data_IF_663980630736
#
_entry.id   IF_663980630736
#
_cell.length_a   1.000
_cell.length_b   1.000
_cell.length_c   1.000
_cell.angle_alpha   90.00
_cell.angle_beta   90.00
_cell.angle_gamma   90.00
#
_symmetry.space_group_name_H-M   'P 1'
#
loop_
_entity.id
_entity.type
_entity.pdbx_description
1 polymer ?
#
# COMPACT_ATOMS: atom_id res chain seq x y z
N UNK A 1 5.87 19.40 -13.12
CA UNK A 1 5.26 17.87 -11.97
C UNK A 1 6.17 18.10 -10.76
N UNK A 2 5.09 17.33 -9.87
CA UNK A 2 5.82 17.03 -8.36
C UNK A 2 6.37 15.63 -8.42
N UNK A 3 7.26 15.62 -7.90
CA UNK A 3 7.41 14.38 -7.78
C UNK A 3 7.93 13.80 -6.11
N UNK A 4 7.59 12.83 -5.58
CA UNK A 4 7.54 12.42 -4.38
C UNK A 4 8.37 10.80 -4.04
N UNK A 5 9.26 10.88 -3.17
CA UNK A 5 9.57 9.95 -2.70
C UNK A 5 10.10 9.69 -1.10
N UNK A 6 9.86 8.08 -0.63
CA UNK A 6 9.84 7.44 0.56
C UNK A 6 11.34 7.41 0.37
N UNK A 7 12.64 7.40 1.46
CA UNK A 7 13.64 6.95 1.49
C UNK A 7 14.03 6.32 2.72
N UNK A 8 14.82 5.29 2.79
CA UNK A 8 15.26 4.47 4.07
C UNK A 8 15.92 5.54 4.53
N UNK A 9 16.09 5.57 6.24
CA UNK A 9 16.36 6.47 7.37
C UNK A 9 16.76 8.10 6.89
N UNK A 10 16.12 8.55 5.45
CA UNK A 10 16.10 9.70 5.47
C UNK A 10 14.66 10.48 4.72
N UNK A 11 13.81 10.14 5.31
CA UNK A 11 12.66 10.60 5.00
C UNK A 11 11.46 10.33 4.35
N UNK A 12 10.54 11.24 3.83
CA UNK A 12 10.12 11.69 2.69
C UNK A 12 10.42 12.94 1.95
N UNK A 13 10.46 13.03 0.90
CA UNK A 13 10.72 14.64 0.29
C UNK A 13 9.84 14.41 -0.90
N UNK A 14 9.76 15.69 -1.56
CA UNK A 14 9.09 16.51 -2.69
C UNK A 14 9.91 17.78 -3.50
N UNK A 15 10.00 16.79 -4.54
CA UNK A 15 11.20 17.70 -5.53
C UNK A 15 9.96 18.48 -6.76
N UNK A 16 10.02 19.37 -7.50
CA UNK A 16 9.64 19.67 -8.44
C UNK A 16 10.32 19.30 -10.00
N UNK A 17 10.09 18.82 -10.86
CA UNK A 17 10.40 18.31 -12.55
C UNK A 17 10.59 19.44 -13.16
N UNK A 18 10.79 20.72 -12.47
CA UNK A 18 10.68 22.24 -13.01
C UNK A 18 12.31 22.82 -12.57
N UNK A 19 12.88 21.95 -11.93
CA UNK A 19 14.28 22.18 -11.01
C UNK A 19 15.36 22.36 -11.83
N UNK A 20 15.83 23.79 -11.78
CA UNK A 20 17.29 23.73 -12.71
C UNK A 20 18.68 23.20 -11.69
N UNK A 21 18.66 22.06 -12.25
CA UNK A 21 20.23 21.57 -11.48
C UNK A 21 20.86 22.02 -10.74
N UNK A 22 20.31 23.36 -9.66
CA UNK A 22 21.28 23.76 -8.15
C UNK A 22 20.91 22.73 -7.31
N UNK A 23 21.46 21.93 -6.88
CA UNK A 23 21.83 20.70 -5.68
C UNK A 23 21.18 21.35 -4.43
N UNK A 24 19.97 21.01 -3.98
CA UNK A 24 19.68 21.26 -2.51
C UNK A 24 18.22 21.87 -2.62
N UNK A 25 18.02 23.00 -3.50
CA UNK A 25 17.23 24.17 -2.83
C UNK A 25 15.60 24.11 -3.37
N UNK A 26 15.01 22.60 -4.41
CA UNK A 26 14.10 22.24 -5.02
C UNK A 26 13.39 21.66 -4.42
N UNK A 27 14.16 20.94 -3.37
CA UNK A 27 13.54 19.31 -2.60
C UNK A 27 12.76 19.46 -1.31
N UNK A 28 12.05 19.73 -0.41
CA UNK A 28 11.55 20.05 0.52
C UNK A 28 11.28 18.29 0.75
N UNK A 29 11.62 18.97 2.23
CA UNK A 29 10.83 17.59 3.31
C UNK A 29 9.89 17.77 3.75
N UNK A 30 9.05 16.23 3.58
CA UNK A 30 7.37 16.26 4.21
C UNK A 30 7.94 15.52 5.02
N UNK A 31 8.00 14.42 5.29
CA UNK A 31 8.08 13.35 6.81
C UNK A 31 9.13 12.88 7.17
N UNK A 32 9.19 12.92 8.23
CA UNK A 32 10.48 11.78 9.13
C UNK A 32 10.31 10.49 9.05
N UNK A 33 11.19 9.57 9.42
CA UNK A 33 11.46 8.25 9.63
C UNK A 33 11.83 7.19 8.06
N UNK A 34 11.79 6.52 8.29
CA UNK A 34 11.97 5.53 6.66
C UNK A 34 10.37 5.50 6.01
N UNK A 35 11.05 6.95 5.29
CA UNK A 35 9.96 7.13 4.26
C UNK A 35 9.46 6.22 3.00
N UNK A 36 8.36 5.51 2.96
CA UNK A 36 7.70 4.18 2.87
C UNK A 36 7.16 5.29 0.90
N UNK A 37 5.60 4.26 0.73
CA UNK A 37 4.65 4.68 0.00
C UNK A 37 4.30 6.09 -0.13
N UNK A 38 4.37 6.50 -0.76
CA UNK A 38 3.69 8.23 -1.16
C UNK A 38 2.22 8.02 -2.04
N UNK A 39 1.36 8.53 -1.42
CA UNK A 39 0.02 8.99 -2.27
C UNK A 39 -0.15 9.95 -2.46
N UNK A 40 -0.64 10.70 -3.57
CA UNK A 40 -1.18 12.18 -3.40
C UNK A 40 -2.39 12.34 -4.28
N UNK A 41 -3.47 13.12 -3.65
CA UNK A 41 -4.25 13.34 -4.16
C UNK A 41 -4.04 14.72 -5.16
N UNK A 42 -4.55 14.36 -6.51
CA UNK A 42 -3.93 15.92 -7.17
C UNK A 42 -5.35 16.72 -6.81
N UNK A 43 -6.41 16.67 -6.48
CA UNK A 43 -7.55 17.36 -6.51
C UNK A 43 -7.46 18.55 -5.20
N UNK A 44 -7.11 17.43 -4.09
CA UNK A 44 -7.45 18.14 -3.17
C UNK A 44 -5.59 18.93 -2.69
N UNK A 45 -4.94 18.57 -2.93
CA UNK A 45 -3.20 18.28 -2.96
C UNK A 45 -3.26 17.64 -1.53
N UNK A 46 -4.06 16.81 -1.23
CA UNK A 46 -3.61 15.97 0.12
C UNK A 46 -2.49 14.77 -0.06
N UNK A 47 -1.43 14.37 0.67
CA UNK A 47 -0.45 13.79 0.37
C UNK A 47 -0.28 12.71 1.47
N UNK A 48 -0.36 11.79 1.49
CA UNK A 48 -0.14 10.50 2.38
C UNK A 48 1.24 9.63 2.51
N UNK A 49 2.01 10.01 3.35
CA UNK A 49 3.27 9.70 4.03
C UNK A 49 3.78 9.26 5.27
N UNK A 50 4.34 8.20 5.13
CA UNK A 50 4.52 7.72 6.76
C UNK A 50 6.05 6.91 6.61
N UNK A 51 6.18 6.02 7.79
CA UNK A 51 7.42 5.38 7.90
C UNK A 51 6.79 3.66 8.38
N UNK A 52 7.49 3.56 8.70
CA UNK A 52 7.32 1.78 9.08
C UNK A 52 6.17 1.13 9.86
N UNK A 53 5.91 -0.08 9.29
CA UNK A 53 4.81 -0.45 9.64
C UNK A 53 3.67 0.44 10.10
N UNK A 54 3.17 1.00 8.39
CA UNK A 54 1.86 1.75 8.83
C UNK A 54 1.74 2.99 9.50
N UNK A 55 2.43 3.67 10.17
CA UNK A 55 2.50 4.98 10.22
C UNK A 55 2.28 5.96 9.49
N UNK A 56 1.08 6.07 8.83
CA UNK A 56 1.08 6.95 7.84
C UNK A 56 0.16 7.94 8.47
N UNK A 57 0.49 9.02 7.90
CA UNK A 57 0.35 11.02 7.68
C UNK A 57 -0.94 11.14 6.94
N UNK A 58 -1.61 11.72 6.84
CA UNK A 58 -2.62 12.75 5.40
C UNK A 58 -1.84 13.82 6.16
N UNK A 59 -1.04 14.60 5.28
CA UNK A 59 -0.94 15.63 5.02
C UNK A 59 -1.94 16.60 3.93
N UNK A 60 -2.52 17.84 4.77
CA UNK A 60 -3.53 18.23 3.91
C UNK A 60 -3.20 19.72 3.12
N UNK A 61 -3.65 20.29 2.43
CA UNK A 61 -3.42 21.18 1.65
C UNK A 61 -3.06 22.53 2.52
N UNK A 62 -3.51 22.99 3.80
CA UNK A 62 -3.42 23.50 4.31
C UNK A 62 -1.19 22.97 5.62
N UNK A 63 -0.75 22.13 5.03
CA UNK A 63 -0.19 21.85 6.28
C UNK A 63 -0.38 21.08 7.09
N UNK A 64 -1.85 20.80 7.78
CA UNK A 64 -2.05 20.06 8.69
C UNK A 64 -2.21 18.53 8.87
N UNK A 65 -1.48 18.05 9.79
CA UNK A 65 -1.63 16.62 9.83
C UNK A 65 -2.48 15.64 10.42
N UNK A 66 -2.98 14.71 9.85
CA UNK A 66 -4.15 13.70 10.30
C UNK A 66 -3.66 12.44 10.67
N UNK A 67 -3.39 11.38 11.18
CA UNK A 67 -3.21 10.25 11.63
C UNK A 67 -4.10 9.60 10.86
N UNK A 68 -3.60 8.39 9.97
CA UNK A 68 -4.72 7.70 9.15
C UNK A 68 -4.26 6.70 9.32
N UNK A 69 -3.95 5.77 10.03
CA UNK A 69 -3.64 4.48 10.74
C UNK A 69 -4.83 3.31 11.16
N UNK A 70 -4.73 2.70 10.25
CA UNK A 70 -6.08 1.86 11.17
C UNK A 70 -5.73 1.40 12.07
N UNK A 71 -7.03 0.92 12.89
CA UNK A 71 -6.53 0.37 14.48
C UNK A 71 -7.80 -0.91 14.25
N UNK A 72 -7.21 -1.92 15.29
CA UNK A 72 -8.38 -3.11 15.21
C UNK A 72 -9.37 -2.48 16.47
N UNK A 73 -10.11 -3.41 16.61
CA UNK A 73 -10.78 -2.88 18.22
C UNK A 73 -10.04 -3.60 18.94
N UNK A 74 -10.32 -3.67 20.61
CA UNK A 74 -9.48 -3.82 21.36
C UNK A 74 -10.16 -5.32 21.49
N UNK A 75 -10.92 -5.87 21.37
CA UNK A 75 -11.24 -7.53 21.19
C UNK A 75 -10.71 -8.68 20.16
N UNK A 76 -10.12 -7.49 19.30
CA UNK A 76 -9.13 -8.29 17.97
C UNK A 76 -7.88 -8.52 18.01
N UNK A 77 -7.32 -9.55 17.43
CA UNK A 77 -5.47 -9.73 17.32
C UNK A 77 -5.04 -8.23 16.83
N UNK A 78 -4.14 -7.95 16.97
CA UNK A 78 -3.41 -6.83 16.92
C UNK A 78 -2.90 -6.82 15.26
N UNK A 79 -2.92 -5.52 14.48
CA UNK A 79 -2.65 -5.94 13.21
C UNK A 79 -1.32 -6.03 12.52
N UNK A 80 -1.22 -6.64 11.60
CA UNK A 80 0.28 -6.80 11.43
C UNK A 80 0.22 -6.15 9.88
N UNK A 81 1.30 -5.22 10.28
CA UNK A 81 1.50 -4.62 9.22
C UNK A 81 2.99 -4.61 8.48
N UNK A 82 3.39 -4.68 7.30
CA UNK A 82 4.57 -4.69 6.72
C UNK A 82 5.67 -3.79 6.85
N UNK A 83 6.89 -3.78 6.74
CA UNK A 83 7.60 -2.67 7.26
C UNK A 83 7.21 -1.51 5.88
N UNK A 84 7.48 -1.91 4.69
CA UNK A 84 6.64 -1.24 3.57
C UNK A 84 5.43 -1.37 3.44
N UNK A 85 4.20 -0.63 4.34
CA UNK A 85 3.02 -0.88 3.58
C UNK A 85 2.39 -0.61 3.06
N UNK A 86 1.43 -0.71 2.05
CA UNK A 86 1.15 -0.53 0.80
C UNK A 86 -0.52 0.71 1.06
N UNK A 87 -0.28 1.89 0.73
CA UNK A 87 -1.31 2.90 0.79
C UNK A 87 -1.23 3.20 -0.59
N UNK A 88 -2.76 3.22 -0.62
CA UNK A 88 -2.89 4.21 -2.60
C UNK A 88 -4.59 4.33 -2.37
N UNK A 89 -4.47 5.23 -3.23
CA UNK A 89 -5.84 5.95 -3.51
C UNK A 89 -6.83 5.46 -4.56
N UNK A 90 -7.94 5.54 -4.27
CA UNK A 90 -8.76 5.04 -5.86
C UNK A 90 -8.59 5.50 -6.89
N UNK A 91 -8.76 4.95 -8.05
CA UNK A 91 -8.34 5.68 -9.37
C UNK A 91 -9.96 6.73 -9.39
N UNK A 92 -10.77 6.12 -9.16
CA UNK A 92 -12.37 6.45 -9.00
C UNK A 92 -12.96 7.72 -8.12
N UNK A 93 -12.25 8.17 -7.32
CA UNK A 93 -12.37 9.28 -6.16
C UNK A 93 -11.11 9.06 -5.31
N UNK A 94 -10.27 9.87 -5.41
CA UNK A 94 -9.61 10.48 -4.67
C UNK A 94 -9.43 10.50 -2.83
N UNK A 95 -11.21 10.41 -2.59
CA UNK A 95 -11.07 10.09 -1.23
C UNK A 95 -11.29 8.98 -0.68
N UNK A 96 -11.53 8.35 -1.19
CA UNK A 96 -11.37 6.70 -1.51
C UNK A 96 -10.12 6.70 -0.83
N UNK A 97 -9.39 5.62 0.05
CA UNK A 97 -8.23 5.23 0.14
C UNK A 97 -7.97 3.94 1.00
N UNK A 98 -7.55 3.40 0.07
CA UNK A 98 -7.17 1.95 0.88
C UNK A 98 -5.53 1.72 1.37
N UNK A 99 -5.72 0.77 2.63
CA UNK A 99 -4.69 0.46 3.52
C UNK A 99 -4.30 -0.96 3.73
N UNK A 100 -3.49 -1.02 3.69
CA UNK A 100 -3.01 -2.95 4.10
C UNK A 100 -2.20 -3.16 5.53
N UNK A 101 -3.04 -4.30 6.07
CA UNK A 101 -2.13 -4.92 6.76
C UNK A 101 -2.06 -6.51 6.50
N UNK A 102 -2.40 -7.43 7.73
CA UNK A 102 -2.89 -8.89 7.29
C UNK A 102 -4.35 -8.62 6.45
N UNK A 103 -5.10 -7.55 6.98
CA UNK A 103 -6.30 -7.87 6.23
C UNK A 103 -6.28 -6.08 4.83
N UNK A 104 -7.06 -5.87 4.21
CA UNK A 104 -7.49 -4.90 3.57
C UNK A 104 -8.25 -3.89 4.18
N UNK A 105 -7.93 -2.31 4.43
CA UNK A 105 -9.05 -1.44 5.15
C UNK A 105 -9.25 -0.73 4.06
N UNK A 106 -9.99 0.29 3.93
CA UNK A 106 -11.16 0.80 3.09
C UNK A 106 -11.34 2.27 3.62
N UNK A 107 -11.55 3.51 3.45
CA UNK A 107 -11.90 4.39 4.02
C UNK A 107 -12.57 5.66 2.80
N UNK A 108 -13.94 6.00 2.81
CA UNK A 108 -14.36 6.77 1.80
C UNK A 108 -14.19 8.32 2.73
N UNK A 109 -13.34 8.62 3.30
CA UNK A 109 -13.27 10.09 4.07
C UNK A 109 -12.05 10.44 4.33
N UNK A 110 -10.79 10.09 3.36
CA UNK A 110 -9.22 10.45 3.56
C UNK A 110 -8.89 9.83 4.65
N UNK A 111 -9.18 8.77 4.79
CA UNK A 111 -8.68 7.66 5.80
C UNK A 111 -8.90 8.52 7.53
N UNK A 112 -9.62 9.21 7.65
CA UNK A 112 -10.78 9.22 8.82
C UNK A 112 -11.72 8.53 9.63
N UNK A 113 -12.03 7.53 8.77
CA UNK A 113 -13.06 6.31 9.39
C UNK A 113 -12.41 4.85 8.16
N UNK A 114 -12.12 3.71 9.04
CA UNK A 114 -11.49 3.18 8.12
C UNK A 114 -12.77 1.90 8.42
N UNK A 115 -13.00 0.76 7.42
CA UNK A 115 -13.75 -0.50 7.05
C UNK A 115 -12.76 -1.65 6.74
N UNK A 116 -12.74 -2.69 7.52
CA UNK A 116 -12.26 -3.42 6.86
C UNK A 116 -12.80 -4.32 5.94
N UNK A 117 -12.33 -4.75 4.58
CA UNK A 117 -13.00 -5.51 3.45
C UNK A 117 -12.82 -6.29 3.02
N UNK A 118 -11.96 -7.22 3.91
CA UNK A 118 -11.48 -8.56 3.83
C UNK A 118 -11.22 -9.26 5.02
N UNK A 119 -11.56 -10.00 5.26
CA UNK A 119 -10.35 -11.25 6.29
C UNK A 119 -9.30 -11.12 6.11
N UNK A 120 -8.71 -11.82 7.03
CA UNK A 120 -6.95 -11.96 7.35
C UNK A 120 -6.29 -12.78 5.69
N UNK A 121 -5.87 -12.01 4.70
CA UNK A 121 -5.70 -13.02 3.21
C UNK A 121 -4.57 -13.66 3.26
N UNK A 122 -3.61 -13.97 4.71
CA UNK A 122 -1.92 -14.30 4.56
C UNK A 122 -2.15 -15.80 5.51
N UNK A 123 -1.43 -16.44 5.41
CA UNK A 123 -1.22 -18.21 6.28
C UNK A 123 -1.51 -17.50 7.64
N UNK A 124 -1.13 -15.98 8.21
CA UNK A 124 -1.17 -16.11 9.75
C UNK A 124 0.23 -16.63 10.35
N UNK A 125 1.10 -17.11 9.62
CA UNK A 125 2.31 -17.58 10.09
C UNK A 125 2.85 -16.67 10.69
N UNK A 126 3.40 -16.61 12.10
CA UNK A 126 4.95 -15.66 12.75
C UNK A 126 6.31 -16.17 12.36
N UNK A 127 7.05 -15.30 11.36
CA UNK A 127 8.48 -15.97 11.44
C UNK A 127 9.31 -14.95 11.46
N UNK A 128 10.31 -14.74 12.40
CA UNK A 128 11.63 -14.08 12.47
C UNK A 128 11.48 -13.03 13.56
N UNK A 129 11.66 -11.99 13.65
CA UNK A 129 11.83 -10.25 14.56
C UNK A 129 11.07 -9.62 13.74
N UNK A 130 11.02 -9.70 12.74
CA UNK A 130 10.02 -8.64 11.73
C UNK A 130 8.72 -8.99 11.44
N UNK A 131 8.07 -8.06 11.58
CA UNK A 131 6.11 -8.98 11.02
C UNK A 131 6.60 -9.41 9.59
N UNK A 132 5.77 -10.29 9.82
CA UNK A 132 5.54 -11.34 8.61
C UNK A 132 4.01 -12.27 8.49
N UNK A 133 3.81 -12.36 7.29
CA UNK A 133 1.95 -12.81 6.90
C UNK A 133 1.44 -11.32 6.53
N UNK A 134 1.55 -10.47 5.91
CA UNK A 134 1.23 -8.66 5.95
C UNK A 134 1.31 -8.92 4.29
N UNK A 135 -0.11 -8.21 3.88
CA UNK A 135 -0.07 -7.58 2.38
C UNK A 135 1.07 -6.88 2.06
N UNK A 136 1.61 -6.87 1.10
CA UNK A 136 2.78 -6.17 0.26
C UNK A 136 2.48 -5.31 -0.62
N UNK A 137 1.68 -5.20 -1.59
CA UNK A 137 0.75 -4.80 -2.49
C UNK A 137 -0.79 -5.14 -2.60
N UNK A 138 -1.05 -3.48 -3.02
CA UNK A 138 -2.55 -3.30 -3.45
C UNK A 138 -2.51 -2.89 -4.69
N UNK A 139 -3.60 -3.06 -5.38
CA UNK A 139 -4.26 -2.42 -6.82
C UNK A 139 -5.97 -2.34 -6.93
N UNK A 140 -6.15 -1.40 -7.56
CA UNK A 140 -7.70 -1.34 -7.65
C UNK A 140 -8.02 -1.02 -9.29
N UNK A 141 -8.44 -1.99 -9.78
CA UNK A 141 -8.79 -1.98 -11.29
C UNK A 141 -9.41 -0.23 -11.39
N UNK A 142 -8.37 0.51 -12.87
CA UNK A 142 -8.90 1.87 -13.04
C UNK A 142 -10.09 1.58 -13.72
N UNK A 143 -10.71 0.61 -14.66
CA UNK A 143 -11.70 0.39 -15.50
C UNK A 143 -13.00 -0.03 -14.46
N UNK A 144 -12.89 -0.62 -13.74
CA UNK A 144 -13.95 -1.12 -12.64
C UNK A 144 -13.57 -1.02 -11.10
N UNK A 145 -14.74 0.07 -10.73
CA UNK A 145 -14.59 0.26 -8.95
C UNK A 145 -14.51 -0.97 -8.34
N UNK A 146 -14.22 -0.94 -7.31
CA UNK A 146 -13.56 -2.08 -6.58
C UNK A 146 -13.79 -3.67 -7.02
N UNK A 147 -12.87 -3.53 -8.16
CA UNK A 147 -12.31 -4.38 -8.18
C UNK A 147 -11.13 -4.13 -7.88
N UNK A 148 -10.36 -5.12 -7.29
CA UNK A 148 -9.51 -5.18 -6.32
C UNK A 148 -8.61 -6.21 -6.50
N UNK A 149 -7.20 -6.17 -6.02
CA UNK A 149 -6.21 -6.95 -5.94
C UNK A 149 -5.14 -7.41 -5.35
N UNK A 150 -4.86 -7.58 -4.41
CA UNK A 150 -3.51 -8.43 -3.11
C UNK A 150 -2.78 -9.23 -3.16
N UNK A 151 -1.30 -8.46 -3.18
CA UNK A 151 -0.22 -9.71 -2.84
C UNK A 151 0.25 -9.58 -1.31
N UNK A 152 0.72 -11.09 -0.86
CA UNK A 152 1.23 -10.95 0.53
C UNK A 152 2.72 -11.19 0.56
N UNK A 153 3.54 -10.78 1.52
CA UNK A 153 5.07 -11.67 1.92
C UNK A 153 5.06 -13.13 1.76
N UNK A 154 3.89 -13.50 2.23
CA UNK A 154 4.01 -15.36 2.48
C UNK A 154 3.62 -15.79 0.63
N UNK A 155 3.32 -14.97 -0.23
CA UNK A 155 3.45 -15.62 -1.38
C UNK A 155 1.26 -15.75 -1.74
N UNK A 156 0.28 -15.17 -1.01
CA UNK A 156 -0.62 -15.24 -1.25
C UNK A 156 -0.92 -14.13 -2.78
N UNK A 157 -2.33 -14.83 -3.54
CA UNK A 157 -3.02 -13.45 -4.04
C UNK A 157 -4.68 -13.67 -4.12
N UNK A 158 -4.62 -12.83 -3.84
CA UNK A 158 -6.03 -12.67 -3.52
C UNK A 158 -6.83 -11.73 -4.79
N UNK A 159 -8.02 -12.00 -5.14
CA UNK A 159 -8.64 -11.12 -5.71
C UNK A 159 -10.25 -10.98 -5.60
N UNK A 160 -11.08 -9.79 -5.55
CA UNK A 160 -12.19 -9.10 -5.58
C UNK A 160 -13.00 -8.47 -6.50
N UNK A 161 -13.94 -8.66 -6.92
CA UNK A 161 -15.02 -8.59 -7.98
C UNK A 161 -16.21 -7.50 -7.71
N UNK A 162 -16.46 -7.46 -6.08
CA UNK A 162 -17.00 -7.17 -5.43
C UNK A 162 -17.34 -5.55 -4.24
N UNK A 163 -15.70 -5.09 -4.50
CA UNK A 163 -15.55 -4.48 -3.26
C UNK A 163 -15.26 -4.63 -2.47
N UNK A 164 -14.85 -6.29 -2.15
CA UNK A 164 -13.50 -6.75 -0.59
C UNK A 164 -15.15 -7.71 -0.16
N UNK A 165 -16.93 -7.80 -1.03
CA UNK A 165 -17.26 -8.41 -0.05
C UNK A 165 -17.02 -10.18 -0.32
N UNK A 166 -16.39 -10.22 -1.09
CA UNK A 166 -15.41 -11.52 -1.71
C UNK A 166 -13.96 -11.89 -1.75
N UNK A 167 -13.70 -12.81 -1.44
CA UNK A 167 -11.76 -12.94 -1.83
C UNK A 167 -11.82 -13.94 -2.51
N UNK A 168 -11.12 -14.26 -3.52
CA UNK A 168 -10.93 -15.17 -4.39
C UNK A 168 -8.99 -15.52 -4.42
N UNK A 169 -8.81 -16.61 -3.48
CA UNK A 169 -7.11 -16.89 -3.86
C UNK A 169 -6.90 -17.55 -5.73
N UNK A 170 -6.02 -16.72 -6.01
CA UNK A 170 -5.84 -17.10 -7.21
C UNK A 170 -4.29 -17.55 -7.55
N UNK A 171 -3.41 -17.84 -6.54
CA UNK A 171 -1.80 -18.05 -7.20
C UNK A 171 -1.78 -19.48 -7.17
N UNK A 172 -2.57 -20.61 -6.99
CA UNK A 172 -2.32 -22.31 -7.52
C UNK A 172 -1.27 -22.63 -8.20
N UNK A 173 -1.02 -21.65 -9.24
CA UNK A 173 -0.10 -22.25 -10.46
C UNK A 173 1.16 -21.21 -9.96
N UNK A 174 1.48 -20.25 -9.15
CA UNK A 174 2.44 -19.53 -8.65
C UNK A 174 3.93 -20.64 -7.64
N UNK A 175 4.79 -19.83 -7.98
CA UNK A 175 5.71 -20.74 -7.21
C UNK A 175 5.50 -20.36 -5.62
N UNK A 176 5.48 -21.38 -5.07
CA UNK A 176 4.98 -21.13 -3.11
C UNK A 176 5.75 -20.44 -2.56
N UNK A 177 5.08 -19.98 -1.75
CA UNK A 177 5.87 -18.44 -0.42
C UNK A 177 6.72 -17.54 -0.95
N UNK A 178 6.62 -17.06 -2.33
CA UNK A 178 7.24 -16.27 -3.36
C UNK A 178 6.56 -14.81 -2.41
N UNK A 179 7.16 -13.92 -2.30
CA UNK A 179 7.32 -12.36 -1.64
C UNK A 179 6.49 -11.69 -2.76
N UNK A 180 5.27 -11.58 -2.60
CA UNK A 180 4.41 -10.68 -4.12
C UNK A 180 4.96 -9.09 -3.85
N UNK A 181 6.21 -8.78 -5.05
CA UNK A 181 6.23 -7.72 -4.77
C UNK A 181 5.60 -6.38 -5.83
N UNK A 182 4.52 -6.60 -6.16
CA UNK A 182 3.66 -6.16 -7.03
C UNK A 182 2.50 -6.99 -7.54
N UNK A 183 1.44 -6.05 -7.24
CA UNK A 183 0.23 -6.57 -7.99
C UNK A 183 -0.46 -5.35 -8.62
N UNK A 184 -0.69 -5.50 -10.33
CA UNK A 184 -1.40 -4.47 -10.71
C UNK A 184 -2.32 -4.95 -11.77
N UNK A 185 -3.51 -4.34 -11.60
CA UNK A 185 -4.64 -5.11 -12.26
C UNK A 185 -4.48 -3.97 -13.77
N UNK A 186 -5.27 -3.98 -15.05
CA UNK A 186 -4.64 -3.90 -16.02
C UNK A 186 -5.85 -2.52 -16.27
N UNK A 187 -4.99 -1.49 -16.79
CA UNK A 187 -5.68 0.19 -17.18
C UNK A 187 -6.46 -0.63 -18.70
N UNK A 188 -6.55 -1.62 -19.17
CA UNK A 188 -7.36 -1.94 -20.86
C UNK A 188 -8.31 -3.32 -20.33
N UNK A 189 -8.22 -3.84 -19.57
CA UNK A 189 -9.13 -5.05 -19.25
C UNK A 189 -9.44 -5.54 -17.92
N UNK A 190 -10.01 -5.05 -17.24
CA UNK A 190 -10.51 -5.40 -15.81
C UNK A 190 -10.48 -7.05 -15.53
N UNK A 191 -10.32 -8.15 -16.40
CA UNK A 191 -10.01 -9.68 -15.99
C UNK A 191 -8.14 -9.30 -15.99
N UNK A 192 -7.49 -8.82 -16.38
CA UNK A 192 -6.17 -9.34 -16.46
C UNK A 192 -5.35 -8.11 -15.46
N UNK A 193 -4.54 -8.97 -14.59
CA UNK A 193 -3.69 -9.02 -13.47
C UNK A 193 -2.26 -9.25 -14.27
N UNK A 194 -1.64 -8.11 -13.66
CA UNK A 194 0.16 -8.64 -13.56
C UNK A 194 0.26 -8.93 -12.27
N UNK A 195 1.76 -9.42 -11.95
CA UNK A 195 2.03 -9.70 -10.53
C UNK A 195 4.40 -10.18 -11.04
N UNK A 196 4.40 -9.29 -9.96
CA UNK A 196 5.36 -9.35 -9.53
C UNK A 196 6.22 -10.25 -8.34
N UNK A 197 7.32 -11.33 -8.82
CA UNK A 197 7.68 -11.99 -7.31
C UNK A 197 8.89 -11.55 -6.97
N UNK A 198 9.35 -11.59 -6.05
CA UNK A 198 10.83 -12.20 -5.79
C UNK A 198 11.36 -13.25 -4.68
N UNK A 199 12.61 -13.49 -4.67
CA UNK A 199 13.25 -14.44 -3.50
C UNK A 199 13.83 -13.68 -2.38
N UNK A 200 13.35 -12.91 -2.11
CA UNK A 200 13.98 -11.90 -1.30
C UNK A 200 14.75 -11.99 0.42
N UNK A 201 13.13 -13.27 0.55
CA UNK A 201 13.33 -14.31 2.14
C UNK A 201 13.71 -15.41 1.55
N UNK A 202 14.04 -15.86 1.13
CA UNK A 202 14.33 -17.55 0.17
C UNK A 202 16.00 -17.59 -0.26
N UNK A 203 16.48 -18.04 0.29
CA UNK A 203 18.31 -18.49 -0.24
C UNK A 203 18.35 -18.78 -1.11
N UNK A 204 18.91 -18.72 -2.13
CA UNK A 204 19.51 -19.04 -3.68
C UNK A 204 18.95 -19.49 -4.49
N UNK A 205 16.92 -19.65 -4.43
CA UNK A 205 16.27 -19.65 -5.44
C UNK A 205 16.27 -18.54 -6.99
N UNK A 206 17.58 -19.18 -7.52
CA UNK A 206 16.90 -18.78 -8.90
C UNK A 206 15.53 -17.67 -9.83
N UNK A 207 15.47 -16.35 -9.94
CA UNK A 207 14.81 -16.31 -10.16
C UNK A 207 14.46 -16.63 -11.53
#
# INVERSE_FOLDING_TARGET
YNVYGGLQDNGTWKGSSRTRWEIGEDWSFINGGDGMWVAVDNESSDTYTGFQFGYYTRIDKDGKRHDVRPRAPLTEPVLRFNWSTPVILSPHDPRTVYMASNRLYRSFDRGRRWTAISPDLTRAEERGNVPFATITSVSESPVAFGRLGVGTDDGHVHVSTDGGVRWQQVDARLPAERWVSRIELSRHDANRIYLSLNGYRQDDDRV
#
